data_IF_300772728762
#
_entry.id   IF_300772728762
#
_cell.length_a   1.000
_cell.length_b   1.000
_cell.length_c   1.000
_cell.angle_alpha   90.00
_cell.angle_beta   90.00
_cell.angle_gamma   90.00
#
_symmetry.space_group_name_H-M   'P 1'
#
loop_
_entity.id
_entity.type
_entity.pdbx_description
1 polymer ?
#
# COMPACT_ATOMS: atom_id res chain seq x y z
N UNK A 1 8.08 7.22 21.73
CA UNK A 1 7.73 7.28 20.11
C UNK A 1 8.19 6.17 19.79
N UNK A 2 7.38 5.55 18.83
CA UNK A 2 7.64 4.24 18.28
C UNK A 2 8.68 4.08 17.12
N UNK A 3 9.53 2.87 16.79
CA UNK A 3 10.14 2.93 15.67
C UNK A 3 9.24 3.49 14.38
N UNK A 4 8.27 3.04 14.02
CA UNK A 4 7.90 3.29 12.86
C UNK A 4 7.60 5.09 13.13
N UNK A 5 7.16 5.79 14.20
CA UNK A 5 6.93 7.16 14.12
C UNK A 5 8.26 7.88 13.55
N UNK A 6 9.63 7.20 14.30
CA UNK A 6 10.77 8.01 14.17
C UNK A 6 10.71 7.68 12.33
N UNK A 7 10.62 6.19 12.19
CA UNK A 7 11.16 6.38 10.09
C UNK A 7 9.99 7.14 9.48
N UNK A 8 8.80 7.60 10.01
CA UNK A 8 7.77 8.57 9.32
C UNK A 8 8.49 9.77 9.33
N UNK A 9 8.47 10.21 10.70
CA UNK A 9 9.10 11.45 10.51
C UNK A 9 10.67 11.71 10.13
N UNK A 10 11.87 11.20 9.92
CA UNK A 10 12.55 11.16 8.85
C UNK A 10 12.43 10.64 7.56
N UNK A 11 11.19 10.60 6.88
CA UNK A 11 10.74 10.36 5.68
C UNK A 11 9.80 11.54 5.31
N UNK A 12 9.86 12.74 6.94
CA UNK A 12 9.00 13.76 6.55
C UNK A 12 7.28 13.35 6.37
N UNK A 13 7.12 12.15 6.58
CA UNK A 13 5.77 11.86 6.40
C UNK A 13 4.80 12.35 7.64
N UNK A 14 4.08 12.87 7.18
CA UNK A 14 2.88 13.58 8.26
C UNK A 14 1.30 12.50 7.93
N UNK A 15 1.63 11.32 8.73
CA UNK A 15 -0.06 10.32 8.72
C UNK A 15 -0.31 9.81 10.09
N UNK A 16 -1.25 9.77 10.45
CA UNK A 16 -1.50 8.51 11.46
C UNK A 16 -1.47 7.43 11.62
N UNK A 17 -0.84 6.81 12.28
CA UNK A 17 -0.06 5.48 12.10
C UNK A 17 -1.31 4.68 13.16
N UNK A 18 -1.80 3.46 12.60
CA UNK A 18 -2.65 2.52 13.32
C UNK A 18 -1.52 1.56 14.20
N UNK A 19 -2.14 1.49 15.37
CA UNK A 19 -1.22 -0.08 16.30
C UNK A 19 -1.10 -1.19 15.45
N UNK A 20 -1.63 -1.62 14.41
CA UNK A 20 -1.96 -2.44 13.83
C UNK A 20 -0.34 -2.57 12.60
N UNK A 21 -0.21 -0.90 12.10
CA UNK A 21 1.13 -0.91 10.95
C UNK A 21 2.70 -0.73 12.28
N UNK A 22 1.93 -0.40 13.38
CA UNK A 22 3.16 0.03 14.18
C UNK A 22 3.89 -1.24 14.89
N UNK A 23 3.02 -2.56 15.09
CA UNK A 23 2.87 -3.60 15.50
C UNK A 23 3.76 -4.35 13.71
N UNK A 24 3.26 -4.59 13.31
CA UNK A 24 3.64 -5.07 11.74
C UNK A 24 4.91 -5.14 11.88
N UNK A 25 5.05 -3.47 11.56
CA UNK A 25 6.34 -2.89 11.39
C UNK A 25 7.92 -3.49 12.50
N UNK A 26 7.51 -3.27 13.71
CA UNK A 26 8.59 -3.58 14.74
C UNK A 26 8.82 -5.51 14.21
N UNK A 27 7.46 -5.62 13.69
CA UNK A 27 7.64 -7.81 13.86
C UNK A 27 8.61 -7.73 12.22
N UNK A 28 8.35 -7.02 11.27
CA UNK A 28 9.18 -6.51 10.60
C UNK A 28 10.61 -6.17 10.13
N UNK A 29 11.11 -5.71 11.57
CA UNK A 29 12.18 -5.15 11.99
C UNK A 29 12.76 -6.33 12.05
N UNK A 30 12.19 -7.19 13.60
CA UNK A 30 12.64 -8.73 13.94
C UNK A 30 13.14 -9.31 13.24
N UNK A 31 12.19 -9.78 11.75
CA UNK A 31 12.47 -10.51 10.57
C UNK A 31 13.64 -9.59 9.73
N UNK A 32 14.29 -8.73 9.63
CA UNK A 32 14.89 -8.24 9.00
C UNK A 32 16.68 -8.45 10.16
N UNK A 33 16.35 -8.26 11.46
CA UNK A 33 17.93 -8.56 12.47
C UNK A 33 17.79 -10.08 12.03
N UNK A 34 17.10 -11.33 11.91
CA UNK A 34 16.99 -12.49 11.88
C UNK A 34 17.29 -13.18 10.77
N UNK A 35 17.97 -11.58 9.44
CA UNK A 35 18.01 -12.06 7.91
C UNK A 35 17.47 -12.10 7.39
N UNK A 36 16.27 -12.19 7.24
CA UNK A 36 15.09 -12.73 6.21
C UNK A 36 14.34 -11.70 5.49
N UNK A 37 14.75 -10.11 6.02
CA UNK A 37 14.38 -8.97 5.18
C UNK A 37 16.17 -8.45 5.12
N UNK A 38 15.83 -8.02 3.46
CA UNK A 38 16.91 -7.03 3.24
C UNK A 38 16.90 -6.06 3.24
N UNK A 39 15.11 -5.19 2.68
CA UNK A 39 14.97 -3.85 2.58
C UNK A 39 13.57 -3.59 3.12
N UNK A 40 13.18 -2.71 3.58
CA UNK A 40 11.96 -2.41 3.70
C UNK A 40 11.48 -0.85 3.34
N UNK A 41 10.72 -0.78 2.37
CA UNK A 41 10.25 0.70 1.99
C UNK A 41 8.63 0.83 2.57
N UNK A 42 8.79 2.05 2.93
CA UNK A 42 7.70 2.67 3.43
C UNK A 42 7.27 3.41 2.93
N UNK A 43 6.09 3.30 2.71
CA UNK A 43 4.63 3.89 1.91
C UNK A 43 5.21 4.32 0.26
N UNK A 44 5.15 3.22 -0.26
CA UNK A 44 6.05 2.84 -2.25
C UNK A 44 4.33 3.39 -2.84
N UNK A 45 4.87 4.85 -3.66
CA UNK A 45 4.17 5.27 -4.54
C UNK A 45 4.08 4.65 -5.83
N UNK A 46 2.76 4.30 -6.32
CA UNK A 46 2.41 3.71 -7.52
C UNK A 46 1.16 4.98 -8.17
N UNK A 47 1.49 5.45 -9.83
CA UNK A 47 0.56 6.10 -10.10
C UNK A 47 0.12 5.61 -10.52
N UNK A 48 -1.18 5.47 -10.26
CA UNK A 48 -2.84 4.87 -11.33
C UNK A 48 -3.12 5.54 -12.34
N UNK A 49 -3.54 6.81 -12.18
CA UNK A 49 -3.45 7.28 -13.48
C UNK A 49 -2.98 9.23 -13.66
N UNK A 50 -2.47 9.48 -14.75
CA UNK A 50 -1.80 10.52 -14.54
C UNK A 50 -3.68 12.26 -14.62
N UNK A 51 -2.90 13.06 -14.04
CA UNK A 51 -3.74 14.18 -14.46
C UNK A 51 -4.03 13.80 -15.96
N UNK A 52 -5.10 14.72 -16.30
CA UNK A 52 -6.26 14.95 -17.29
C UNK A 52 -6.85 16.97 -17.12
N UNK A 53 -5.69 17.65 -18.12
CA UNK A 53 -6.14 18.95 -18.21
C UNK A 53 -6.07 19.37 -19.76
N UNK A 54 -7.24 20.21 -20.18
CA UNK A 54 -7.52 20.28 -21.47
C UNK A 54 -7.57 22.09 -20.94
N UNK A 55 -7.10 22.46 -21.99
CA UNK A 55 -7.06 23.92 -22.35
C UNK A 55 -8.50 24.49 -23.07
N UNK A 56 -8.54 25.25 -22.00
CA UNK A 56 -9.93 26.27 -22.05
C UNK A 56 -9.78 28.04 -22.36
N UNK A 57 -10.82 28.25 -22.98
CA UNK A 57 -10.65 29.76 -22.81
C UNK A 57 -11.38 30.56 -22.18
N UNK A 58 -10.82 30.71 -21.05
CA UNK A 58 -11.72 31.72 -19.61
C UNK A 58 -11.49 32.89 -19.84
N UNK A 59 -12.23 33.48 -19.39
CA UNK A 59 -12.70 35.53 -19.79
C UNK A 59 -11.92 35.55 -17.87
N UNK A 60 -11.05 36.60 -17.82
CA UNK A 60 -10.25 37.20 -17.17
C UNK A 60 -10.30 38.79 -17.24
N UNK A 61 -11.35 38.73 -16.01
CA UNK A 61 -11.39 40.53 -15.51
C UNK A 61 -10.16 41.03 -15.04
N UNK A 62 -10.06 42.24 -15.66
CA UNK A 62 -8.73 42.91 -15.57
C UNK A 62 -9.21 44.25 -14.56
N UNK A 63 -7.96 44.41 -13.85
CA UNK A 63 -7.90 45.53 -13.28
C UNK A 63 -8.15 47.01 -13.47
N UNK A 64 -7.93 46.68 -15.14
CA UNK A 64 -8.25 48.35 -16.36
C UNK A 64 -9.40 48.57 -16.26
N UNK A 65 -10.03 49.30 -16.13
CA UNK A 65 -11.07 50.02 -16.86
C UNK A 65 -11.42 50.46 -18.47
N UNK A 66 -12.36 49.85 -19.20
CA UNK A 66 -12.50 50.34 -20.12
C UNK A 66 -13.14 52.11 -20.46
N UNK A 67 -12.08 52.50 -21.09
CA UNK A 67 -12.80 54.39 -20.93
C UNK A 67 -13.66 54.35 -21.66
N UNK A 68 -13.95 53.36 -22.95
CA UNK A 68 -15.79 53.60 -23.39
C UNK A 68 -16.73 53.41 -23.00
N UNK A 69 -17.07 52.27 -22.60
CA UNK A 69 -17.45 51.65 -21.52
C UNK A 69 -17.96 51.48 -20.41
N UNK A 70 -17.04 52.02 -19.23
CA UNK A 70 -16.91 52.63 -18.28
C UNK A 70 -16.84 51.24 -17.35
N UNK A 71 -16.68 50.22 -17.87
CA UNK A 71 -16.68 48.30 -17.28
C UNK A 71 -15.02 47.86 -17.14
N UNK A 72 -15.27 47.29 -16.83
CA UNK A 72 -13.27 46.53 -16.34
C UNK A 72 -13.38 45.80 -17.80
N UNK A 73 -12.04 45.94 -18.42
CA UNK A 73 -11.36 45.12 -19.54
C UNK A 73 -11.68 43.52 -19.63
N UNK A 74 -12.18 42.86 -20.19
CA UNK A 74 -11.92 41.72 -20.23
C UNK A 74 -11.19 41.18 -21.18
N UNK A 75 -10.30 40.06 -20.78
CA UNK A 75 -9.12 39.62 -21.53
C UNK A 75 -9.49 38.05 -21.63
N UNK A 76 -9.85 37.45 -22.68
CA UNK A 76 -9.99 35.91 -23.17
C UNK A 76 -8.53 35.52 -22.75
N UNK A 77 -7.85 34.59 -22.08
CA UNK A 77 -6.76 33.57 -22.22
C UNK A 77 -7.14 32.15 -22.17
N UNK A 78 -6.19 31.66 -23.15
CA UNK A 78 -5.95 30.57 -22.58
C UNK A 78 -5.75 29.59 -21.54
N UNK A 79 -6.12 28.47 -20.98
CA UNK A 79 -5.76 28.41 -19.66
C UNK A 79 -5.81 26.59 -19.51
N UNK A 80 -4.97 26.10 -18.88
CA UNK A 80 -5.27 24.58 -18.68
C UNK A 80 -6.05 24.45 -17.44
N UNK A 81 -7.55 23.76 -17.88
CA UNK A 81 -8.19 23.29 -16.82
C UNK A 81 -8.52 21.77 -16.02
N UNK A 82 -8.05 21.67 -15.41
CA UNK A 82 -8.28 20.10 -14.79
C UNK A 82 -9.52 19.22 -15.12
N UNK A 83 -9.60 18.51 -15.49
CA UNK A 83 -10.57 17.69 -16.07
C UNK A 83 -10.78 16.30 -15.04
N UNK A 84 -9.81 15.95 -14.81
CA UNK A 84 -9.33 14.58 -13.93
C UNK A 84 -8.54 15.13 -12.72
N UNK A 85 -8.29 14.99 -12.23
CA UNK A 85 -6.87 14.58 -11.41
C UNK A 85 -6.17 13.11 -11.57
N UNK A 86 -4.89 13.64 -10.75
CA UNK A 86 -4.37 11.89 -10.94
C UNK A 86 -4.87 11.47 -9.66
N UNK A 87 -4.36 9.86 -9.73
CA UNK A 87 -4.82 9.25 -8.74
C UNK A 87 -3.40 8.36 -8.87
N UNK A 88 -3.22 8.17 -7.40
CA UNK A 88 -2.05 7.34 -6.89
C UNK A 88 -2.38 6.23 -5.67
N UNK A 89 -1.75 5.25 -5.31
CA UNK A 89 -1.85 4.01 -4.31
C UNK A 89 -0.52 4.10 -3.68
N UNK A 90 -1.04 4.25 -2.21
CA UNK A 90 0.23 4.54 -1.51
C UNK A 90 0.03 3.06 -0.65
N UNK A 91 0.91 2.04 -0.79
CA UNK A 91 0.48 0.58 0.10
C UNK A 91 1.60 0.78 1.61
N UNK A 92 1.16 0.29 2.61
CA UNK A 92 1.81 0.76 4.03
C UNK A 92 3.29 0.21 3.62
N UNK A 93 3.96 -0.94 3.35
CA UNK A 93 4.88 -1.67 2.74
C UNK A 93 5.59 -2.03 1.35
N UNK A 94 6.28 -2.17 1.11
CA UNK A 94 7.15 -2.87 0.09
C UNK A 94 8.29 -3.79 0.88
N UNK A 95 8.33 -5.05 0.68
CA UNK A 95 9.11 -5.73 1.66
C UNK A 95 10.11 -6.38 0.80
N UNK A 96 11.24 -6.12 0.49
CA UNK A 96 12.45 -7.66 -0.08
C UNK A 96 12.79 -8.19 0.98
N UNK A 97 13.17 -9.01 0.41
CA UNK A 97 12.90 -10.39 0.90
C UNK A 97 14.49 -11.46 0.61
N UNK A 98 14.99 -11.46 1.42
CA UNK A 98 16.37 -12.87 1.22
C UNK A 98 15.39 -14.50 0.43
N UNK A 99 16.43 -14.93 0.39
CA UNK A 99 16.22 -16.50 0.02
C UNK A 99 15.94 -16.86 1.00
N UNK A 100 16.50 -17.05 2.40
CA UNK A 100 15.63 -17.53 3.66
C UNK A 100 14.44 -17.52 3.58
N UNK A 101 13.84 -16.68 3.33
CA UNK A 101 12.02 -16.04 3.71
C UNK A 101 11.53 -17.12 2.71
N UNK A 102 12.03 -17.74 1.61
CA UNK A 102 11.14 -19.02 0.96
C UNK A 102 10.70 -19.60 1.87
N UNK A 103 9.67 -20.22 1.48
CA UNK A 103 8.74 -20.75 1.89
C UNK A 103 8.36 -20.98 3.58
N UNK A 104 8.85 -19.72 4.16
CA UNK A 104 8.42 -19.03 5.56
C UNK A 104 7.84 -18.50 5.74
N UNK A 105 7.89 -17.54 4.88
CA UNK A 105 6.72 -15.85 4.62
C UNK A 105 6.26 -15.72 3.56
N UNK A 106 7.21 -16.19 2.24
CA UNK A 106 6.68 -16.01 1.24
C UNK A 106 6.68 -16.98 -0.25
N UNK A 107 5.50 -17.06 -1.10
CA UNK A 107 5.53 -18.37 -1.72
C UNK A 107 6.21 -17.41 -2.75
N UNK A 108 7.19 -18.72 -3.48
CA UNK A 108 7.08 -18.29 -5.33
C UNK A 108 6.26 -18.61 -6.13
N UNK A 109 5.72 -18.22 -7.11
CA UNK A 109 4.91 -18.39 -8.29
C UNK A 109 4.52 -19.95 -8.54
N UNK A 110 5.89 -20.73 -8.88
CA UNK A 110 5.60 -22.27 -8.87
C UNK A 110 4.75 -22.84 -8.17
N UNK A 111 5.31 -22.60 -6.63
CA UNK A 111 5.35 -23.44 -5.29
C UNK A 111 3.10 -23.13 -5.25
N UNK A 112 2.79 -21.90 -5.50
CA UNK A 112 1.35 -21.41 -5.47
C UNK A 112 0.86 -22.40 -6.84
N UNK A 113 0.98 -22.46 -7.85
CA UNK A 113 0.15 -23.83 -8.93
C UNK A 113 0.49 -25.04 -8.58
N UNK A 114 1.30 -25.33 -7.39
CA UNK A 114 1.69 -26.89 -7.19
C UNK A 114 0.83 -26.97 -5.34
N UNK A 115 0.89 -26.52 -4.72
CA UNK A 115 0.01 -26.41 -3.32
C UNK A 115 -1.18 -26.68 -3.45
N UNK A 116 -1.87 -27.63 -3.00
CA UNK A 116 -3.56 -27.77 -2.86
C UNK A 116 -4.09 -26.00 -2.52
N UNK A 117 -5.37 -25.80 -2.61
CA UNK A 117 -5.81 -24.39 -2.41
C UNK A 117 -6.28 -24.54 -0.63
N UNK A 118 -6.22 -26.13 -0.12
CA UNK A 118 -6.49 -25.76 1.41
C UNK A 118 -5.12 -25.78 2.30
N UNK A 119 -3.57 -26.41 1.80
CA UNK A 119 -2.57 -26.06 2.48
C UNK A 119 -2.21 -24.31 2.17
N UNK A 120 -2.71 -24.04 1.10
CA UNK A 120 -2.22 -22.34 1.01
C UNK A 120 -3.10 -21.27 1.65
N UNK A 121 -4.32 -21.78 1.96
CA UNK A 121 -5.26 -21.07 2.76
C UNK A 121 -5.01 -21.14 4.35
N UNK A 122 -4.10 -22.12 4.60
CA UNK A 122 -3.65 -22.59 6.09
C UNK A 122 -2.10 -21.48 6.29
N UNK A 123 -1.39 -21.52 5.28
CA UNK A 123 -0.09 -20.62 6.19
C UNK A 123 -0.80 -19.69 5.44
N UNK A 124 0.07 -18.47 6.31
CA UNK A 124 -0.10 -16.92 6.52
C UNK A 124 1.28 -16.64 5.70
N UNK A 125 1.28 -16.81 4.13
CA UNK A 125 2.14 -16.65 3.86
C UNK A 125 2.37 -15.52 2.69
N UNK A 126 2.86 -14.39 2.27
CA UNK A 126 2.89 -13.79 1.52
C UNK A 126 2.99 -13.74 0.05
N UNK A 127 2.00 -13.21 -1.01
CA UNK A 127 2.25 -13.38 -2.38
C UNK A 127 3.81 -12.29 -2.81
N UNK A 128 4.76 -13.00 -3.68
CA UNK A 128 5.28 -12.16 -4.44
C UNK A 128 4.70 -10.82 -5.08
N UNK A 129 4.91 -9.96 -5.60
CA UNK A 129 5.05 -8.33 -6.00
C UNK A 129 4.35 -8.87 -7.83
N UNK A 130 5.04 -9.58 -8.32
CA UNK A 130 5.25 -10.10 -9.77
C UNK A 130 5.23 -11.58 -9.80
N UNK A 131 4.26 -12.55 -8.75
CA UNK A 131 3.88 -13.47 -8.94
C UNK A 131 3.46 -14.75 -10.10
N UNK A 132 2.83 -13.73 -11.01
CA UNK A 132 2.84 -13.78 -12.88
C UNK A 132 3.34 -14.37 -13.39
N UNK A 133 4.49 -13.30 -13.05
CA UNK A 133 5.70 -13.14 -13.99
C UNK A 133 7.17 -14.28 -13.17
N UNK A 134 7.88 -14.53 -14.49
CA UNK A 134 9.16 -15.77 -13.99
C UNK A 134 10.04 -14.44 -13.56
N UNK A 135 9.99 -13.17 -13.28
CA UNK A 135 10.94 -12.49 -11.96
C UNK A 135 11.35 -12.93 -11.14
N UNK A 136 12.23 -13.81 -10.44
CA UNK A 136 12.22 -14.26 -9.49
C UNK A 136 12.58 -13.38 -8.34
N UNK A 137 11.76 -11.74 -8.37
CA UNK A 137 11.90 -11.01 -7.35
C UNK A 137 11.19 -11.44 -5.86
N UNK A 138 12.12 -11.40 -5.17
CA UNK A 138 11.31 -11.71 -3.74
C UNK A 138 11.01 -10.44 -3.03
N UNK A 139 9.80 -9.80 -3.56
CA UNK A 139 9.42 -8.76 -2.82
C UNK A 139 7.80 -8.85 -2.97
N UNK A 140 7.28 -8.11 -1.59
CA UNK A 140 5.88 -8.01 -1.05
C UNK A 140 5.41 -6.61 -1.08
N UNK A 141 4.21 -6.31 -1.67
CA UNK A 141 3.40 -5.33 -1.03
C UNK A 141 2.57 -5.75 0.03
N UNK A 142 2.71 -4.91 1.04
CA UNK A 142 1.52 -5.48 2.33
C UNK A 142 0.86 -3.85 2.36
N UNK A 143 -0.24 -4.14 2.55
CA UNK A 143 -1.41 -3.22 2.74
C UNK A 143 -1.82 -3.65 4.16
N UNK A 144 -2.22 -3.08 5.45
CA UNK A 144 -2.02 -3.48 6.71
C UNK A 144 -3.68 -3.10 6.85
N UNK A 145 -4.38 -3.68 7.66
CA UNK A 145 -6.03 -3.69 7.72
C UNK A 145 -6.23 -4.07 8.92
N UNK A 146 -6.67 -2.78 10.08
CA UNK A 146 -6.80 -3.25 11.04
C UNK A 146 -8.62 -3.71 11.02
N UNK A 147 -8.59 -4.98 12.29
CA UNK A 147 -9.99 -5.98 11.97
C UNK A 147 -11.46 -5.21 11.71
N UNK A 148 -11.65 -4.04 12.82
CA UNK A 148 -12.49 -3.06 12.83
C UNK A 148 -12.73 -2.58 10.70
N UNK A 149 -11.33 -2.05 10.39
CA UNK A 149 -11.65 -1.27 9.04
C UNK A 149 -11.86 -2.31 7.79
N UNK A 150 -11.58 -3.33 8.11
CA UNK A 150 -11.98 -4.57 7.29
C UNK A 150 -13.37 -4.99 6.91
N UNK A 151 -14.10 -4.86 8.42
CA UNK A 151 -15.63 -4.72 7.98
C UNK A 151 -16.11 -3.79 7.35
N UNK A 152 -15.46 -2.89 7.59
CA UNK A 152 -16.71 -1.79 7.34
C UNK A 152 -16.86 -1.31 5.82
N UNK A 153 -18.06 -1.04 5.04
CA UNK A 153 -18.10 -1.31 4.16
C UNK A 153 -17.74 -0.52 2.90
N UNK A 154 -17.09 0.63 3.14
CA UNK A 154 -16.60 1.38 2.27
C UNK A 154 -14.93 1.10 2.28
N UNK A 155 -14.00 0.00 3.40
CA UNK A 155 -12.92 -0.14 2.89
C UNK A 155 -13.00 -1.81 2.27
N UNK A 156 -14.20 -1.85 2.74
CA UNK A 156 -14.21 -3.62 2.46
C UNK A 156 -14.38 -3.53 1.03
N UNK A 157 -14.90 -2.61 -0.01
CA UNK A 157 -15.48 -2.33 -1.23
C UNK A 157 -13.63 -1.66 -1.77
N UNK A 158 -13.44 -0.58 -1.30
CA UNK A 158 -12.31 0.23 -1.67
C UNK A 158 -11.29 -0.71 -1.98
N UNK A 159 -10.48 -1.22 -1.32
CA UNK A 159 -9.31 -2.32 -1.09
C UNK A 159 -9.27 -3.35 -2.71
N UNK A 160 -10.24 -4.35 -2.77
CA UNK A 160 -10.25 -5.01 -3.32
C UNK A 160 -10.07 -4.59 -5.24
N UNK A 161 -11.07 -3.08 -4.96
CA UNK A 161 -10.93 -2.47 -6.31
C UNK A 161 -9.40 -1.87 -6.57
N UNK A 162 -9.31 -1.18 -5.43
CA UNK A 162 -7.33 -0.84 -5.86
C UNK A 162 -6.66 -1.70 -5.94
N UNK A 163 -6.77 -3.02 -5.48
CA UNK A 163 -5.87 -4.09 -5.38
C UNK A 163 -6.27 -4.76 -7.25
N UNK A 164 -7.08 -4.94 -8.03
CA UNK A 164 -7.46 -5.01 -8.96
C UNK A 164 -7.04 -3.67 -9.86
N UNK A 165 -7.27 -2.86 -9.92
CA UNK A 165 -6.82 -1.35 -10.35
C UNK A 165 -5.38 -1.08 -10.67
N UNK A 166 -4.71 -1.92 -9.42
CA UNK A 166 -2.77 -1.70 -8.93
C UNK A 166 -2.25 -2.60 -10.38
N UNK A 167 -3.13 -4.23 -9.81
CA UNK A 167 -3.01 -5.09 -10.66
C UNK A 167 -2.90 -5.05 -12.09
N UNK A 168 -4.02 -3.96 -12.57
CA UNK A 168 -4.10 -3.73 -14.24
C UNK A 168 -2.95 -3.27 -14.47
N UNK A 169 -2.66 -2.27 -14.23
CA UNK A 169 -1.32 -0.88 -14.53
C UNK A 169 -0.58 -1.50 -14.17
N UNK A 170 -0.10 -2.18 -13.20
CA UNK A 170 1.73 -2.27 -12.91
C UNK A 170 1.96 -3.53 -13.03
N UNK A 171 0.89 -4.86 -12.81
CA UNK A 171 0.83 -5.95 -12.88
C UNK A 171 1.59 -6.68 -11.52
N UNK A 172 1.14 -5.74 -10.72
CA UNK A 172 1.76 -6.08 -9.08
C UNK A 172 0.36 -6.48 -8.34
N UNK A 173 0.50 -7.99 -7.38
CA UNK A 173 -0.32 -7.88 -6.81
C UNK A 173 0.18 -7.37 -5.21
N UNK A 174 -0.89 -6.77 -4.70
CA UNK A 174 -1.00 -6.20 -2.82
C UNK A 174 -1.17 -7.28 -2.01
N UNK A 175 -1.30 -7.71 -1.12
CA UNK A 175 -1.48 -8.27 0.04
C UNK A 175 -2.03 -7.61 1.07
N UNK A 176 -3.42 -8.20 1.63
CA UNK A 176 -4.17 -7.55 2.76
C UNK A 176 -3.94 -8.13 3.71
N UNK A 177 -2.81 -7.77 4.96
CA UNK A 177 -2.93 -7.94 6.13
C UNK A 177 -3.54 -7.43 7.06
N UNK A 178 -4.00 -8.12 7.86
CA UNK A 178 -4.85 -7.84 9.23
C UNK A 178 -4.17 -8.79 10.46
N UNK A 179 -3.29 -7.98 10.88
CA UNK A 179 -2.51 -8.77 12.13
C UNK A 179 -3.24 -9.27 13.33
N UNK A 180 -3.96 -8.41 13.55
CA UNK A 180 -4.46 -8.85 15.20
C UNK A 180 -5.60 -9.19 15.07
N UNK A 181 -6.06 -9.51 14.04
CA UNK A 181 -7.85 -10.49 13.84
C UNK A 181 -7.81 -11.63 14.29
N UNK A 182 -8.43 -12.09 15.72
CA UNK A 182 -9.04 -13.35 16.26
C UNK A 182 -8.83 -14.49 15.34
N UNK A 183 -10.08 -14.42 14.37
CA UNK A 183 -10.51 -15.22 13.51
C UNK A 183 -9.42 -15.40 11.99
N UNK A 184 -8.90 -14.05 11.53
CA UNK A 184 -7.96 -14.41 10.19
C UNK A 184 -7.00 -13.51 9.85
N UNK A 185 -6.42 -13.32 11.36
CA UNK A 185 -4.66 -12.14 11.77
C UNK A 185 -3.68 -13.24 11.27
N UNK A 186 -2.64 -12.29 11.14
CA UNK A 186 -1.52 -13.06 10.74
C UNK A 186 -0.84 -13.85 11.82
N UNK A 187 -1.10 -13.07 13.18
CA UNK A 187 -0.10 -13.28 14.45
C UNK A 187 -1.25 -14.26 15.10
N UNK A 188 -2.52 -14.62 14.97
CA UNK A 188 -3.03 -15.44 15.48
C UNK A 188 -3.19 -16.87 14.90
N UNK A 189 -2.34 -17.07 13.73
CA UNK A 189 -2.54 -18.39 13.59
C UNK A 189 -0.59 -18.76 12.93
N UNK A 190 0.25 -18.02 12.72
CA UNK A 190 1.42 -18.30 12.74
C UNK A 190 2.78 -17.24 13.35
N UNK A 191 2.56 -16.42 13.41
CA UNK A 191 4.01 -15.46 14.31
C UNK A 191 3.08 -14.15 15.29
N UNK A 192 3.94 -14.22 16.37
CA UNK A 192 3.74 -13.17 16.92
C UNK A 192 4.92 -12.52 17.45
N UNK A 193 4.88 -10.65 17.08
CA UNK A 193 6.39 -10.36 17.67
C UNK A 193 6.71 -10.32 18.97
N UNK A 194 8.00 -10.81 19.26
CA UNK A 194 8.21 -10.55 21.17
C UNK A 194 7.52 -9.45 21.96
N UNK A 195 7.93 -7.96 21.25
CA UNK A 195 7.67 -6.66 21.29
C UNK A 195 5.94 -6.37 22.18
N UNK A 196 5.40 -7.21 21.82
CA UNK A 196 3.62 -6.87 21.70
C UNK A 196 3.28 -8.31 23.14
N UNK A 197 4.03 -8.75 23.69
CA UNK A 197 3.41 -10.01 24.55
C UNK A 197 2.92 -11.01 24.04
N UNK A 198 2.64 -10.99 22.40
CA UNK A 198 2.18 -12.22 21.47
C UNK A 198 3.68 -13.36 21.57
N UNK A 199 2.62 -14.67 22.60
CA UNK A 199 3.45 -15.52 22.29
C UNK A 199 3.09 -16.35 21.12
N UNK A 200 4.18 -16.79 20.69
CA UNK A 200 4.53 -18.10 19.44
C UNK A 200 3.27 -18.86 19.80
N UNK A 201 2.42 -19.14 19.07
CA UNK A 201 1.44 -20.00 18.76
C UNK A 201 1.59 -21.22 18.16
N UNK A 202 1.79 -22.33 19.33
CA UNK A 202 2.16 -23.64 18.72
C UNK A 202 1.02 -23.63 18.14
N UNK A 203 2.05 -24.35 16.65
CA UNK A 203 1.64 -24.52 15.57
C UNK A 203 0.62 -25.63 15.45
N UNK A 204 -0.74 -25.43 15.17
CA UNK A 204 -1.87 -26.44 15.33
C UNK A 204 -1.38 -27.46 13.86
#
# INVERSE_FOLDING_TARGET
MTQLQLAYKELGISTTLSNEETFFYDWLLELKEAGYIEKIVIQPNYTLTKKLSLPFMKQKTMKSIDKATGKPKVKIEEQDCTILNGMSYTPDFLVIWTEKAMDKFIFDSASVLTKSFTETNKSQFFTTTHFLDSSKKLDTILEIKGSFASRHNSTAIKFPLLQKIVYRIHNIYVNKVMPLDKKAGLFSQTFTPKTYMLTEKTKV
#
